data_IF_951555712023
#
_entry.id   IF_951555712023
#
_cell.length_a   1.000
_cell.length_b   1.000
_cell.length_c   1.000
_cell.angle_alpha   90.00
_cell.angle_beta   90.00
_cell.angle_gamma   90.00
#
_symmetry.space_group_name_H-M   'P 1'
#
loop_
_entity.id
_entity.type
_entity.pdbx_description
1 polymer ?
#
# COMPACT_ATOMS: atom_id res chain seq x y z
N UNK A 1 -38.82 -14.78 45.87
CA UNK A 1 -37.95 -14.12 45.33
C UNK A 1 -36.81 -15.67 44.18
N UNK A 2 -37.11 -15.43 43.05
CA UNK A 2 -36.58 -16.42 42.06
C UNK A 2 -35.88 -15.62 41.03
N UNK A 3 -34.62 -15.20 41.07
CA UNK A 3 -33.53 -15.36 40.38
C UNK A 3 -34.12 -15.90 39.10
N UNK A 4 -34.12 -15.75 37.88
CA UNK A 4 -34.52 -15.89 36.36
C UNK A 4 -33.43 -16.00 35.98
N UNK A 5 -33.28 -17.01 35.18
CA UNK A 5 -31.95 -17.42 34.69
C UNK A 5 -32.51 -17.23 33.01
N UNK A 6 -31.34 -16.15 32.35
CA UNK A 6 -31.62 -15.70 31.35
C UNK A 6 -30.98 -16.76 30.59
N UNK A 7 -31.46 -17.40 29.31
CA UNK A 7 -31.08 -17.87 28.18
C UNK A 7 -30.12 -17.21 27.03
N UNK A 8 -29.26 -17.59 26.59
CA UNK A 8 -28.26 -16.68 25.96
C UNK A 8 -29.17 -16.41 24.16
N UNK A 9 -29.46 -15.31 23.87
CA UNK A 9 -29.76 -14.66 22.52
C UNK A 9 -28.90 -14.94 21.59
N UNK A 10 -29.17 -15.59 20.60
CA UNK A 10 -28.51 -16.00 19.67
C UNK A 10 -28.14 -14.77 18.41
N UNK A 11 -27.33 -13.95 18.87
CA UNK A 11 -26.79 -12.93 18.09
C UNK A 11 -25.92 -13.10 16.36
N UNK A 12 -27.43 -13.16 15.76
CA UNK A 12 -26.79 -12.98 14.06
C UNK A 12 -25.94 -11.69 13.68
N UNK A 13 -25.44 -10.97 14.53
CA UNK A 13 -24.48 -9.85 13.86
C UNK A 13 -23.17 -11.00 13.83
N UNK A 14 -22.83 -10.33 12.47
CA UNK A 14 -21.31 -11.13 11.98
C UNK A 14 -20.31 -10.48 13.01
N UNK A 15 -19.26 -11.99 13.31
CA UNK A 15 -18.64 -11.76 14.26
C UNK A 15 -17.84 -10.84 13.88
N UNK A 16 -17.27 -10.20 14.82
CA UNK A 16 -16.08 -9.08 14.12
C UNK A 16 -14.84 -9.90 13.34
N UNK A 17 -14.65 -11.20 13.73
CA UNK A 17 -13.76 -12.45 13.01
C UNK A 17 -14.43 -12.03 11.62
N UNK A 18 -15.34 -12.08 11.39
CA UNK A 18 -16.11 -12.39 9.81
C UNK A 18 -15.64 -11.06 9.00
N UNK A 19 -15.92 -9.91 9.62
CA UNK A 19 -15.99 -9.03 9.05
C UNK A 19 -14.12 -8.63 8.79
N UNK A 20 -13.65 -8.96 10.11
CA UNK A 20 -11.98 -9.12 9.59
C UNK A 20 -11.45 -9.77 8.70
N UNK A 21 -11.86 -11.16 8.44
CA UNK A 21 -11.52 -11.74 7.24
C UNK A 21 -11.86 -11.44 6.03
N UNK A 22 -12.87 -11.06 5.62
CA UNK A 22 -13.31 -9.78 4.38
C UNK A 22 -11.97 -8.39 4.20
N UNK A 23 -12.34 -7.89 5.32
CA UNK A 23 -11.05 -6.78 5.41
C UNK A 23 -10.04 -7.05 5.22
N UNK A 24 -9.30 -8.54 5.24
CA UNK A 24 -7.73 -8.49 5.29
C UNK A 24 -7.30 -8.41 4.01
N UNK A 25 -8.25 -9.10 3.17
CA UNK A 25 -7.91 -9.45 1.77
C UNK A 25 -7.99 -8.32 1.03
N UNK A 26 -8.84 -6.83 1.21
CA UNK A 26 -8.48 -5.64 0.45
C UNK A 26 -7.35 -5.03 1.26
N UNK A 27 -7.35 -4.98 2.92
CA UNK A 27 -5.96 -4.65 3.36
C UNK A 27 -4.84 -5.13 2.46
N UNK A 28 -4.63 -6.60 2.65
CA UNK A 28 -3.71 -7.46 1.68
C UNK A 28 -3.10 -7.13 0.68
N UNK A 29 -4.00 -6.52 -0.67
CA UNK A 29 -3.97 -6.36 -1.68
C UNK A 29 -3.40 -4.83 -1.56
N UNK A 30 -3.97 -3.64 -0.69
CA UNK A 30 -3.58 -2.33 -0.48
C UNK A 30 -1.92 -2.65 -0.11
N UNK A 31 -1.69 -3.23 0.42
CA UNK A 31 -0.09 -3.59 1.29
C UNK A 31 0.37 -3.93 0.34
N UNK A 32 0.03 -4.78 -0.59
CA UNK A 32 1.07 -5.29 -1.78
C UNK A 32 0.66 -4.12 -3.33
N UNK A 33 0.08 -3.26 -3.47
CA UNK A 33 0.42 -1.86 -3.85
C UNK A 33 1.37 -1.36 -3.72
N UNK A 34 1.40 -1.18 -2.21
CA UNK A 34 1.96 0.16 -1.68
C UNK A 34 3.31 -0.31 -1.97
N UNK A 35 3.83 -1.56 -1.57
CA UNK A 35 4.87 -2.79 -1.21
C UNK A 35 5.40 -2.31 -2.73
N UNK A 36 4.53 -2.73 -3.91
CA UNK A 36 5.09 -3.03 -5.66
C UNK A 36 5.45 -1.03 -5.60
N UNK A 37 4.21 -0.38 -5.50
CA UNK A 37 4.71 1.22 -5.49
C UNK A 37 6.34 1.88 -4.95
N UNK A 38 6.69 1.22 -3.62
CA UNK A 38 7.83 1.52 -3.09
C UNK A 38 8.96 1.26 -3.62
N UNK A 39 8.91 -0.34 -3.90
CA UNK A 39 9.78 -1.19 -5.04
C UNK A 39 10.59 -0.70 -6.03
N UNK A 40 9.21 -0.28 -7.46
CA UNK A 40 9.26 0.81 -7.84
C UNK A 40 10.04 2.11 -7.94
N UNK A 41 9.73 2.55 -6.82
CA UNK A 41 10.35 4.34 -6.45
C UNK A 41 11.89 4.07 -5.95
N UNK A 42 12.22 2.46 -5.34
CA UNK A 42 13.55 2.44 -5.06
C UNK A 42 14.32 1.94 -6.17
N UNK A 43 14.04 1.36 -6.89
CA UNK A 43 14.42 0.38 -8.01
C UNK A 43 14.36 1.67 -9.42
N UNK A 44 13.62 2.97 -9.37
CA UNK A 44 14.20 3.63 -10.39
C UNK A 44 15.04 4.95 -9.27
N UNK A 45 15.00 4.95 -8.28
CA UNK A 45 15.80 6.04 -7.72
C UNK A 45 17.28 5.60 -7.87
N UNK A 46 17.63 3.89 -8.13
CA UNK A 46 18.92 3.41 -8.44
C UNK A 46 19.32 3.81 -9.83
N UNK A 47 18.68 3.77 -10.31
CA UNK A 47 19.03 4.04 -12.24
C UNK A 47 19.36 5.46 -12.60
N UNK A 48 19.77 6.34 -11.67
CA UNK A 48 20.15 7.96 -11.99
C UNK A 48 20.58 8.54 -10.82
N UNK A 49 21.52 8.02 -10.49
CA UNK A 49 22.64 8.29 -9.32
C UNK A 49 23.02 8.83 -10.22
N UNK A 50 23.63 10.13 -9.77
CA UNK A 50 24.95 11.14 -10.19
C UNK A 50 24.60 11.36 -11.88
N UNK A 51 23.42 11.68 -12.42
CA UNK A 51 22.97 11.81 -13.66
C UNK A 51 23.80 13.30 -13.76
N UNK A 52 24.56 13.29 -15.05
CA UNK A 52 25.52 14.28 -15.23
C UNK A 52 26.56 15.05 -14.23
N UNK A 53 26.83 13.86 -13.23
CA UNK A 53 27.46 14.12 -12.28
C UNK A 53 29.05 14.13 -12.82
N UNK A 54 29.64 15.57 -13.11
CA UNK A 54 31.37 15.16 -13.34
C UNK A 54 32.37 14.21 -12.46
N UNK A 55 31.69 13.81 -11.28
CA UNK A 55 31.85 13.20 -10.13
C UNK A 55 31.87 11.67 -10.41
N UNK A 56 30.44 11.47 -10.92
CA UNK A 56 30.37 10.03 -11.20
C UNK A 56 30.67 9.19 -12.06
N UNK A 57 31.17 8.01 -11.85
CA UNK A 57 32.00 7.08 -13.28
C UNK A 57 30.38 6.35 -13.54
N UNK A 58 29.42 6.27 -12.79
CA UNK A 58 27.85 5.90 -13.63
C UNK A 58 27.93 5.80 -15.11
N UNK A 59 27.08 5.19 -15.48
CA UNK A 59 26.67 5.46 -17.06
C UNK A 59 26.05 6.73 -17.51
N UNK A 60 25.40 6.79 -16.72
CA UNK A 60 24.79 8.51 -17.03
C UNK A 60 25.48 9.67 -15.58
N UNK A 61 26.75 9.30 -15.44
CA UNK A 61 27.63 10.08 -15.07
C UNK A 61 28.32 10.90 -16.17
N UNK A 62 29.14 11.98 -15.79
CA UNK A 62 30.10 13.30 -16.75
C UNK A 62 31.62 13.23 -16.37
N UNK A 63 31.78 11.75 -15.57
CA UNK A 63 33.58 11.67 -15.31
C UNK A 63 34.43 11.41 -16.40
N UNK A 64 34.07 10.59 -17.18
CA UNK A 64 34.83 10.63 -18.49
C UNK A 64 35.00 12.15 -19.18
N UNK A 65 33.90 12.97 -19.13
CA UNK A 65 34.20 14.27 -19.70
C UNK A 65 35.11 14.94 -18.96
N UNK A 66 35.06 15.21 -17.23
CA UNK A 66 35.98 16.13 -16.67
C UNK A 66 37.36 15.43 -16.79
N UNK A 67 37.41 14.08 -16.71
CA UNK A 67 38.86 13.66 -16.45
C UNK A 67 39.53 14.06 -18.20
N UNK A 68 39.26 13.66 -18.94
CA UNK A 68 39.39 13.95 -20.68
C UNK A 68 39.46 15.87 -20.69
N UNK A 69 38.54 16.73 -20.05
CA UNK A 69 38.88 18.04 -19.71
C UNK A 69 40.20 18.44 -19.11
N UNK A 70 40.04 17.87 -17.77
CA UNK A 70 41.17 17.95 -16.94
C UNK A 70 42.94 17.67 -17.61
N UNK A 71 43.06 16.52 -18.53
CA UNK A 71 43.83 16.23 -19.47
C UNK A 71 44.57 17.46 -20.49
N UNK A 72 43.42 18.22 -20.46
CA UNK A 72 43.76 19.54 -21.39
C UNK A 72 43.66 21.01 -20.69
N UNK A 73 43.98 20.54 -19.45
CA UNK A 73 44.33 21.73 -18.48
C UNK A 73 42.91 22.87 -18.62
N UNK A 74 41.51 21.98 -18.51
CA UNK A 74 40.51 23.15 -18.07
C UNK A 74 40.01 22.57 -16.47
N UNK A 75 40.34 23.46 -15.52
CA UNK A 75 40.14 23.37 -14.38
C UNK A 75 38.56 23.51 -13.97
N UNK A 76 38.24 22.32 -13.72
CA UNK A 76 36.45 21.73 -13.69
C UNK A 76 36.04 22.19 -11.58
N UNK A 77 35.20 23.01 -12.00
CA UNK A 77 34.78 22.93 -10.38
C UNK A 77 32.99 22.84 -10.37
N UNK A 78 32.32 21.63 -9.28
CA UNK A 78 31.00 21.67 -9.22
C UNK A 78 30.65 22.69 -8.52
N UNK A 79 29.49 23.18 -8.43
CA UNK A 79 28.30 23.84 -7.75
C UNK A 79 27.13 23.00 -8.16
N UNK A 80 26.77 23.29 -6.75
CA UNK A 80 24.79 22.82 -6.38
C UNK A 80 24.34 24.39 -5.68
N UNK A 81 24.63 25.15 -6.17
CA UNK A 81 23.50 26.88 -5.92
C UNK A 81 23.90 27.94 -6.61
N UNK A 82 23.22 28.12 -6.93
CA UNK A 82 22.67 29.68 -7.73
C UNK A 82 24.00 30.95 -7.29
N UNK A 83 23.95 30.62 -5.77
CA UNK A 83 24.68 32.21 -5.67
C UNK A 83 26.11 31.46 -6.26
N UNK A 84 26.88 30.71 -6.09
CA UNK A 84 28.17 30.48 -6.06
C UNK A 84 28.18 30.13 -7.99
N UNK A 85 27.32 29.23 -8.57
CA UNK A 85 27.27 29.74 -9.97
C UNK A 85 27.29 30.96 -10.66
N UNK A 86 26.71 31.96 -9.97
CA UNK A 86 26.59 33.28 -10.30
C UNK A 86 28.10 34.02 -9.85
N UNK A 87 28.43 33.69 -8.91
CA UNK A 87 29.48 34.17 -8.34
C UNK A 87 31.48 33.47 -9.21
N UNK A 88 31.11 32.96 -9.51
CA UNK A 88 32.11 32.04 -10.61
C UNK A 88 31.75 32.36 -12.16
N UNK A 89 31.38 33.16 -12.67
CA UNK A 89 30.65 33.50 -14.18
C UNK A 89 32.06 34.91 -14.46
N UNK A 90 32.77 34.37 -15.55
CA UNK A 90 33.86 35.59 -15.69
C UNK A 90 34.22 35.29 -17.21
N UNK A 91 35.03 36.24 -17.83
CA UNK A 91 35.63 35.93 -19.54
C UNK A 91 36.11 34.56 -19.77
N UNK A 92 36.86 34.25 -18.60
CA UNK A 92 37.72 32.98 -18.97
C UNK A 92 37.31 31.70 -17.99
N UNK A 93 35.68 31.96 -17.99
CA UNK A 93 34.51 30.53 -17.80
C UNK A 93 33.48 30.18 -18.70
N UNK A 94 33.79 28.90 -18.75
CA UNK A 94 32.46 27.80 -19.31
C UNK A 94 31.31 27.70 -18.07
N UNK A 95 30.26 28.07 -18.47
CA UNK A 95 29.60 27.92 -16.96
C UNK A 95 28.47 26.95 -17.38
N UNK A 96 28.48 25.57 -17.42
CA UNK A 96 27.25 24.98 -18.04
C UNK A 96 26.47 24.67 -16.91
N UNK A 97 25.57 24.69 -17.08
CA UNK A 97 23.79 24.52 -16.56
C UNK A 97 23.10 22.99 -16.64
N UNK A 98 23.67 22.52 -15.50
CA UNK A 98 22.97 20.91 -15.80
C UNK A 98 21.65 20.81 -15.69
N UNK A 99 20.59 20.58 -16.51
CA UNK A 99 18.64 20.63 -16.01
C UNK A 99 18.55 22.06 -15.26
N UNK A 100 18.27 22.84 -16.78
CA UNK A 100 18.02 24.17 -16.53
C UNK A 100 16.68 24.25 -16.11
N UNK A 101 16.23 23.43 -15.94
CA UNK A 101 14.38 23.07 -15.93
C UNK A 101 14.10 23.22 -14.38
N UNK A 102 15.20 22.53 -13.59
CA UNK A 102 14.74 22.54 -11.97
C UNK A 102 15.20 24.16 -11.62
N UNK A 103 15.70 25.34 -12.46
CA UNK A 103 15.29 26.38 -11.60
C UNK A 103 14.05 27.01 -11.78
N UNK A 104 14.27 28.00 -10.40
CA UNK A 104 12.56 28.45 -10.57
C UNK A 104 12.74 29.73 -11.43
N UNK A 105 11.78 29.96 -11.93
CA UNK A 105 11.79 31.19 -12.97
C UNK A 105 12.50 32.48 -12.55
N UNK A 106 12.68 32.97 -11.15
CA UNK A 106 13.23 34.22 -10.76
C UNK A 106 14.70 33.51 -11.00
N UNK A 107 15.30 32.62 -10.44
CA UNK A 107 16.44 31.85 -10.31
C UNK A 107 17.14 32.37 -11.44
N UNK A 108 16.20 31.76 -12.59
CA UNK A 108 16.46 31.99 -14.57
C UNK A 108 17.02 33.19 -14.73
N UNK A 109 16.07 34.61 -13.98
CA UNK A 109 16.45 35.83 -14.86
C UNK A 109 17.97 36.40 -13.57
N UNK A 110 18.06 35.46 -12.76
CA UNK A 110 19.34 36.34 -12.18
C UNK A 110 20.57 36.15 -12.78
N UNK A 111 20.18 34.33 -12.73
CA UNK A 111 21.70 33.39 -13.47
C UNK A 111 21.65 33.98 -15.24
N UNK A 112 20.65 34.50 -15.59
CA UNK A 112 20.66 35.05 -17.08
C UNK A 112 21.36 36.24 -16.93
N UNK A 113 20.91 37.64 -16.35
CA UNK A 113 21.38 39.27 -15.91
C UNK A 113 22.86 38.91 -15.34
N UNK A 114 23.54 37.42 -14.82
CA UNK A 114 25.08 37.05 -14.62
C UNK A 114 25.85 37.02 -15.69
N UNK A 115 25.27 35.90 -16.48
CA UNK A 115 25.92 35.21 -17.34
C UNK A 115 26.10 36.40 -18.83
N UNK A 116 24.87 36.96 -19.07
CA UNK A 116 24.60 37.93 -20.17
C UNK A 116 25.77 39.31 -20.20
N UNK A 117 26.40 39.29 -18.89
CA UNK A 117 27.80 40.40 -18.83
C UNK A 117 28.81 40.14 -18.41
N UNK A 118 28.99 38.41 -18.33
CA UNK A 118 30.09 38.14 -17.52
C UNK A 118 31.23 37.81 -18.78
N UNK A 119 30.95 38.04 -20.18
CA UNK A 119 32.02 37.87 -21.27
C UNK A 119 32.43 36.35 -21.35
N UNK A 120 31.63 34.91 -20.45
CA UNK A 120 32.28 33.97 -20.78
C UNK A 120 31.40 33.13 -21.34
N UNK A 121 31.27 31.86 -21.91
CA UNK A 121 30.49 30.77 -22.35
C UNK A 121 29.84 30.25 -21.25
N UNK A 122 28.33 30.34 -21.36
CA UNK A 122 26.94 29.35 -20.43
C UNK A 122 26.61 28.30 -22.13
N UNK A 123 26.98 27.40 -21.41
CA UNK A 123 26.25 25.95 -22.08
C UNK A 123 24.92 25.56 -21.27
N UNK A 124 23.39 25.43 -21.56
CA UNK A 124 22.35 25.28 -21.31
C UNK A 124 21.89 23.90 -21.84
N UNK A 125 22.00 22.61 -20.95
CA UNK A 125 21.61 21.09 -21.19
C UNK A 125 20.13 20.97 -21.36
N UNK A 126 20.04 20.37 -22.27
CA UNK A 126 18.40 19.97 -21.97
C UNK A 126 17.44 21.03 -22.11
N UNK A 127 17.33 22.38 -22.22
CA UNK A 127 16.93 23.30 -21.33
C UNK A 127 15.28 23.31 -22.09
N UNK A 128 14.37 22.89 -21.48
CA UNK A 128 13.21 23.39 -22.01
C UNK A 128 12.33 24.63 -22.38
N UNK A 129 11.37 24.67 -23.13
CA UNK A 129 10.50 25.96 -23.20
C UNK A 129 10.37 27.03 -22.14
N UNK A 130 10.42 26.45 -20.77
CA UNK A 130 10.17 27.77 -20.09
C UNK A 130 11.66 28.40 -19.66
N UNK A 131 12.59 27.51 -19.61
CA UNK A 131 13.97 27.69 -19.49
C UNK A 131 14.85 28.78 -20.34
N UNK A 132 14.74 27.61 -21.60
CA UNK A 132 15.49 28.54 -23.03
C UNK A 132 14.97 29.92 -22.81
N UNK A 133 13.76 30.07 -22.90
CA UNK A 133 12.92 31.74 -23.50
C UNK A 133 14.09 32.73 -22.03
N UNK A 134 14.07 32.15 -21.14
CA UNK A 134 14.38 33.13 -20.07
C UNK A 134 16.36 33.18 -19.68
N UNK A 135 16.77 32.16 -20.25
CA UNK A 135 18.10 31.88 -20.05
C UNK A 135 18.99 32.13 -21.48
N UNK A 136 18.47 32.17 -22.66
CA UNK A 136 18.70 32.42 -23.81
C UNK A 136 17.74 33.49 -24.37
N UNK A 137 17.29 34.55 -24.12
CA UNK A 137 16.61 35.57 -24.81
C UNK A 137 16.41 35.19 -26.80
N UNK A 138 15.22 34.91 -27.01
CA UNK A 138 14.95 35.00 -28.43
C UNK A 138 15.06 33.42 -29.01
N UNK A 139 15.28 32.45 -28.12
CA UNK A 139 15.20 31.17 -28.35
C UNK A 139 13.96 30.45 -27.97
N UNK A 140 13.39 29.93 -28.76
CA UNK A 140 11.93 28.89 -28.59
C UNK A 140 12.42 27.45 -28.81
N UNK A 141 11.86 26.33 -27.47
CA UNK A 141 11.58 25.36 -27.98
C UNK A 141 10.71 24.88 -28.60
N UNK A 142 10.44 23.86 -29.09
CA UNK A 142 10.06 22.99 -29.96
C UNK A 142 9.28 22.19 -28.77
N UNK A 143 7.77 21.80 -28.78
CA UNK A 143 7.33 20.92 -27.68
C UNK A 143 7.73 19.30 -28.13
N UNK A 144 7.89 18.64 -29.52
CA UNK A 144 8.09 17.49 -29.65
C UNK A 144 10.03 17.70 -29.77
N UNK A 145 10.50 16.50 -29.54
CA UNK A 145 11.99 16.16 -29.64
C UNK A 145 12.22 15.73 -31.01
N UNK A 146 13.46 15.46 -31.53
CA UNK A 146 14.14 15.09 -32.70
C UNK A 146 13.91 13.48 -32.22
N UNK A 147 13.02 12.58 -33.45
CA UNK A 147 13.05 11.36 -33.84
C UNK A 147 14.33 10.61 -33.68
N UNK A 148 15.49 11.18 -34.01
CA UNK A 148 16.92 10.48 -34.19
C UNK A 148 17.89 11.23 -33.26
N UNK A 149 18.77 10.06 -32.61
CA UNK A 149 19.59 10.37 -31.40
C UNK A 149 20.74 11.28 -32.06
N UNK A 150 20.90 10.22 -33.42
CA UNK A 150 22.53 10.99 -34.40
C UNK A 150 22.21 11.61 -35.10
N UNK A 151 22.85 13.30 -35.36
CA UNK A 151 22.47 13.93 -36.43
C UNK A 151 24.00 14.57 -36.87
N UNK A 152 23.74 15.15 -37.91
CA UNK A 152 25.35 15.54 -38.68
C UNK A 152 25.02 17.35 -38.47
N UNK A 153 26.39 17.81 -38.34
CA UNK A 153 26.00 19.00 -37.89
C UNK A 153 25.91 20.18 -38.96
N UNK A 154 25.97 20.13 -40.15
CA UNK A 154 25.25 21.04 -41.00
C UNK A 154 25.49 22.36 -40.74
N UNK A 155 26.42 22.71 -40.13
CA UNK A 155 26.61 24.03 -40.03
C UNK A 155 28.06 24.79 -40.45
N UNK A 156 28.62 25.67 -40.14
CA UNK A 156 29.79 26.23 -40.14
C UNK A 156 30.64 26.83 -38.47
N UNK A 157 29.75 26.40 -37.63
CA UNK A 157 30.12 26.06 -36.14
C UNK A 157 31.64 25.00 -36.32
N UNK A 158 32.85 25.40 -35.83
CA UNK A 158 34.21 24.44 -35.66
C UNK A 158 34.42 23.29 -35.51
N UNK A 159 33.71 23.91 -33.83
CA UNK A 159 33.41 22.20 -32.72
C UNK A 159 32.63 21.42 -33.21
N UNK A 160 31.07 21.78 -34.31
CA UNK A 160 30.66 20.80 -34.80
C UNK A 160 31.14 19.93 -36.08
N UNK A 161 31.63 21.13 -36.95
CA UNK A 161 32.36 20.31 -37.85
C UNK A 161 33.35 19.38 -37.96
N UNK A 162 34.53 19.13 -36.64
CA UNK A 162 35.30 18.53 -36.62
C UNK A 162 34.65 17.32 -35.30
N UNK A 163 33.51 17.32 -35.18
CA UNK A 163 32.97 16.61 -34.12
C UNK A 163 32.60 15.48 -35.34
N UNK A 164 32.20 15.94 -36.20
CA UNK A 164 31.05 15.44 -37.56
C UNK A 164 29.87 14.72 -36.56
N UNK A 165 29.17 13.73 -37.15
CA UNK A 165 27.98 12.94 -36.96
C UNK A 165 28.25 12.91 -35.14
N UNK A 166 26.79 13.63 -33.95
CA UNK A 166 27.05 13.32 -32.89
C UNK A 166 25.81 12.81 -32.42
N UNK A 167 25.68 12.28 -30.88
CA UNK A 167 24.28 11.93 -30.51
C UNK A 167 23.61 13.51 -29.86
N UNK A 168 23.08 14.20 -30.67
CA UNK A 168 22.71 15.31 -30.26
C UNK A 168 21.08 15.50 -30.34
N UNK A 169 20.23 14.29 -30.71
CA UNK A 169 18.96 13.60 -30.91
C UNK A 169 17.63 14.29 -29.27
N UNK A 170 17.04 15.45 -29.36
CA UNK A 170 16.41 15.96 -28.34
C UNK A 170 16.04 16.91 -28.22
N UNK A 171 15.56 17.82 -27.43
CA UNK A 171 15.05 18.91 -27.76
C UNK A 171 15.35 19.86 -28.70
N UNK A 172 14.39 20.33 -29.95
CA UNK A 172 14.86 21.07 -30.92
C UNK A 172 14.03 22.32 -30.81
N UNK A 173 15.34 23.59 -31.09
CA UNK A 173 15.05 25.13 -30.98
C UNK A 173 14.84 26.16 -32.31
N UNK A 174 14.16 26.80 -32.55
CA UNK A 174 14.14 28.13 -33.50
C UNK A 174 14.67 29.28 -32.39
N UNK A 175 15.62 30.20 -33.14
CA UNK A 175 16.07 31.22 -32.70
C UNK A 175 15.78 32.39 -33.72
N UNK A 176 15.75 33.84 -33.13
CA UNK A 176 15.37 34.89 -33.92
C UNK A 176 17.15 35.78 -33.96
N UNK A 177 17.93 35.37 -33.72
CA UNK A 177 19.37 35.82 -33.57
C UNK A 177 19.58 35.38 -34.43
N UNK A 178 20.03 36.88 -35.68
CA UNK A 178 20.90 36.07 -37.09
C UNK A 178 22.25 35.66 -37.45
N UNK A 179 22.89 36.08 -35.99
CA UNK A 179 24.48 35.32 -36.11
C UNK A 179 24.76 34.35 -35.30
N UNK A 180 23.65 33.69 -35.07
CA UNK A 180 23.29 32.49 -33.94
C UNK A 180 23.96 31.49 -35.44
N UNK A 181 24.87 30.74 -34.75
CA UNK A 181 25.05 28.99 -35.33
C UNK A 181 23.83 27.92 -35.17
N UNK A 182 23.15 27.76 -36.18
CA UNK A 182 22.58 26.76 -35.67
C UNK A 182 23.01 25.32 -36.04
N UNK A 183 22.72 24.29 -35.52
CA UNK A 183 23.41 22.95 -35.95
C UNK A 183 22.64 21.74 -35.45
N UNK A 184 23.16 20.64 -35.92
CA UNK A 184 22.86 19.60 -36.19
C UNK A 184 20.90 19.52 -36.25
N UNK A 185 20.58 19.72 -37.48
CA UNK A 185 18.77 19.59 -37.78
C UNK A 185 18.82 18.29 -37.90
N UNK A 186 17.27 19.00 -37.68
CA UNK A 186 16.05 17.70 -36.86
C UNK A 186 14.84 18.25 -38.11
N UNK A 187 14.24 18.05 -38.50
CA UNK A 187 13.12 18.58 -39.54
C UNK A 187 12.83 19.86 -39.43
N UNK A 188 14.74 20.17 -39.92
CA UNK A 188 14.42 22.05 -39.83
C UNK A 188 14.67 22.69 -38.86
N UNK A 189 14.68 22.13 -38.06
CA UNK A 189 15.11 22.65 -36.07
C UNK A 189 16.79 22.45 -35.93
N UNK A 190 17.08 23.47 -35.05
CA UNK A 190 18.55 23.04 -34.66
C UNK A 190 18.39 22.48 -33.38
N UNK A 191 19.54 20.88 -33.01
CA UNK A 191 19.75 21.01 -32.10
C UNK A 191 20.77 21.22 -30.88
N UNK A 192 21.23 22.37 -31.35
CA UNK A 192 22.36 23.00 -30.88
C UNK A 192 22.51 24.18 -31.37
N UNK A 193 22.24 25.48 -30.79
CA UNK A 193 22.24 26.34 -30.82
C UNK A 193 23.59 27.30 -30.19
N UNK A 194 24.42 28.38 -30.67
CA UNK A 194 25.56 29.25 -30.25
C UNK A 194 25.24 30.43 -30.89
N UNK A 195 24.73 31.30 -29.89
CA UNK A 195 24.94 32.62 -29.51
C UNK A 195 25.10 33.58 -29.08
N UNK A 196 26.08 34.13 -29.96
CA UNK A 196 27.00 35.12 -29.39
C UNK A 196 26.25 35.63 -28.87
N UNK A 197 27.29 36.58 -27.52
CA UNK A 197 26.89 37.69 -26.95
C UNK A 197 27.04 38.75 -27.66
N UNK A 198 26.23 40.27 -27.55
CA UNK A 198 25.95 41.45 -28.27
C UNK A 198 26.88 42.06 -28.03
N UNK A 199 27.78 42.07 -26.91
CA UNK A 199 29.21 42.34 -26.48
C UNK A 199 30.14 41.79 -25.83
N UNK A 200 31.04 41.85 -26.13
CA UNK A 200 32.73 41.35 -25.61
C UNK A 200 32.93 39.84 -26.61
N UNK A 201 33.61 38.34 -25.50
CA UNK A 201 33.62 37.61 -25.97
C UNK A 201 32.97 36.34 -25.98
N UNK A 202 31.59 36.45 -25.32
CA UNK A 202 30.96 36.06 -24.50
C UNK A 202 29.84 34.96 -25.72
N UNK A 203 29.27 33.59 -25.64
CA UNK A 203 28.53 33.10 -25.94
C UNK A 203 27.59 32.32 -24.85
N UNK A 204 26.21 32.27 -25.81
CA UNK A 204 25.72 30.77 -24.80
C UNK A 204 25.38 29.84 -25.78
N UNK A 205 25.49 28.74 -25.89
CA UNK A 205 24.96 27.59 -26.36
C UNK A 205 24.29 27.03 -25.71
N UNK A 206 23.37 25.88 -26.65
CA UNK A 206 21.85 25.57 -26.25
C UNK A 206 22.23 24.06 -27.09
N UNK A 207 22.02 23.23 -25.89
CA UNK A 207 22.31 21.55 -26.67
C UNK A 207 20.25 21.44 -26.42
N UNK A 208 20.54 20.61 -26.91
CA UNK A 208 19.18 19.64 -27.03
C UNK A 208 19.04 18.06 -25.97
N UNK A 209 20.06 17.53 -26.40
CA UNK A 209 20.33 16.74 -25.45
C UNK A 209 21.78 16.30 -24.87
N UNK A 210 21.44 15.88 -23.27
CA UNK A 210 22.30 15.52 -22.54
C UNK A 210 23.88 14.46 -22.72
N UNK A 211 23.09 13.53 -24.25
CA UNK A 211 23.92 12.33 -24.87
C UNK A 211 25.09 12.80 -24.63
N UNK A 212 25.72 13.22 -25.67
CA UNK A 212 27.31 14.02 -25.78
C UNK A 212 28.54 14.24 -24.08
N UNK A 213 27.65 14.20 -23.21
CA UNK A 213 28.10 14.53 -21.96
C UNK A 213 28.11 12.98 -20.74
N UNK A 214 27.41 11.93 -21.21
CA UNK A 214 27.25 10.80 -20.52
C UNK A 214 28.30 10.09 -20.99
N UNK A 215 29.09 9.12 -19.67
CA UNK A 215 29.64 8.31 -19.47
C UNK A 215 29.45 7.39 -20.84
N UNK A 216 28.16 6.71 -20.61
CA UNK A 216 28.16 5.46 -21.59
C UNK A 216 27.84 5.69 -22.97
N UNK A 217 27.46 7.25 -23.77
CA UNK A 217 27.61 7.85 -24.77
C UNK A 217 28.75 8.44 -25.44
N UNK A 218 29.86 8.54 -24.64
CA UNK A 218 31.16 9.56 -24.67
C UNK A 218 32.15 8.95 -26.24
N UNK A 219 32.22 7.78 -26.01
CA UNK A 219 32.96 6.83 -26.73
C UNK A 219 32.24 6.87 -28.48
N UNK A 220 30.73 7.14 -28.48
CA UNK A 220 30.19 7.14 -29.87
C UNK A 220 30.07 8.49 -30.68
N UNK A 221 30.40 8.08 -31.64
CA UNK A 221 29.83 9.29 -33.02
C UNK A 221 31.20 10.36 -32.52
N UNK A 222 31.28 11.70 -33.13
CA UNK A 222 31.47 12.64 -32.45
C UNK A 222 31.43 13.23 -31.57
N UNK A 223 30.99 12.29 -30.25
CA UNK A 223 30.46 13.39 -28.81
C UNK A 223 31.62 13.66 -28.16
N UNK A 224 32.69 12.90 -27.87
CA UNK A 224 33.77 13.32 -27.46
C UNK A 224 34.11 14.84 -27.80
N UNK A 225 34.86 14.26 -29.40
CA UNK A 225 35.01 15.40 -29.42
C UNK A 225 34.42 16.66 -29.53
N UNK A 226 32.75 16.69 -29.84
CA UNK A 226 32.11 18.05 -29.57
C UNK A 226 32.15 18.49 -28.65
N UNK A 227 31.98 17.89 -27.35
CA UNK A 227 31.67 17.99 -25.62
C UNK A 227 33.02 18.87 -25.57
N UNK A 228 34.50 17.75 -25.70
CA UNK A 228 35.54 18.56 -25.57
C UNK A 228 35.72 20.18 -25.85
N UNK A 229 35.01 20.44 -27.19
CA UNK A 229 35.68 21.61 -28.14
C UNK A 229 34.73 22.85 -27.53
N UNK A 230 33.32 22.05 -27.50
CA UNK A 230 31.94 23.04 -26.72
C UNK A 230 32.59 23.74 -25.41
N UNK A 231 32.88 22.82 -24.26
CA UNK A 231 33.55 23.01 -23.18
C UNK A 231 34.54 23.22 -22.32
N UNK A 232 35.65 22.92 -23.20
CA UNK A 232 37.49 23.16 -23.03
C UNK A 232 37.15 24.32 -23.58
N UNK A 233 36.54 25.27 -24.50
CA UNK A 233 36.72 26.65 -25.30
C UNK A 233 37.55 27.71 -23.97
N UNK A 234 37.63 27.79 -22.85
CA UNK A 234 37.63 28.36 -21.78
C UNK A 234 38.94 27.37 -20.72
N UNK A 235 39.53 28.29 -19.86
CA UNK A 235 40.53 27.55 -18.98
C UNK A 235 39.72 26.91 -17.65
N UNK A 236 38.57 27.77 -17.45
CA UNK A 236 37.90 27.20 -16.25
C UNK A 236 36.20 26.92 -16.57
N UNK A 237 36.18 25.61 -16.30
CA UNK A 237 34.77 25.22 -16.60
C UNK A 237 33.72 25.20 -15.08
N UNK A 238 33.17 25.78 -14.55
CA UNK A 238 31.53 25.44 -13.78
C UNK A 238 30.97 25.00 -13.81
N UNK A 239 30.80 23.71 -13.23
CA UNK A 239 29.47 22.88 -13.64
C UNK A 239 28.46 22.72 -12.77
N UNK A 240 27.12 23.39 -12.96
CA UNK A 240 26.36 24.00 -12.17
C UNK A 240 25.45 22.51 -12.17
N UNK A 241 25.32 22.22 -10.69
CA UNK A 241 23.68 20.95 -10.85
C UNK A 241 23.30 21.36 -9.68
N UNK A 242 21.95 22.11 -10.39
CA UNK A 242 20.92 22.68 -9.11
C UNK A 242 20.39 21.83 -8.20
N UNK A 243 20.86 21.59 -7.30
CA UNK A 243 19.88 21.06 -5.93
C UNK A 243 18.97 21.43 -6.07
N UNK A 244 17.83 20.64 -5.11
CA UNK A 244 16.52 20.89 -4.74
C UNK A 244 16.62 21.35 -3.52
N UNK A 245 17.88 21.14 -2.64
CA UNK A 245 18.07 21.63 -1.32
C UNK A 245 18.62 23.45 -1.12
N UNK A 246 18.73 24.24 -2.29
CA UNK A 246 19.39 25.30 -2.76
C UNK A 246 18.19 26.25 -2.09
N UNK A 247 18.34 26.65 -0.56
CA UNK A 247 17.51 27.57 0.00
C UNK A 247 17.21 28.96 -0.84
N UNK A 248 17.81 29.55 -2.12
CA UNK A 248 17.37 30.58 -2.05
C UNK A 248 16.50 30.25 -3.00
N UNK A 249 15.63 29.02 -3.56
CA UNK A 249 14.24 28.86 -4.15
C UNK A 249 12.88 29.75 -3.06
N UNK A 250 13.49 29.68 -1.68
CA UNK A 250 12.70 30.95 -0.67
C UNK A 250 12.79 32.20 -0.81
N UNK A 251 12.57 32.80 -2.09
CA UNK A 251 12.97 34.51 -1.73
C UNK A 251 11.46 34.88 -0.80
N UNK A 252 11.73 35.30 0.55
CA UNK A 252 10.80 35.56 1.46
C UNK A 252 9.29 35.64 1.20
N UNK A 253 9.12 34.63 2.37
CA UNK A 253 7.48 34.81 2.51
C UNK A 253 6.43 33.72 1.82
N UNK A 254 7.06 32.15 1.40
CA UNK A 254 5.83 30.91 1.28
C UNK A 254 6.59 30.09 1.65
N UNK A 255 6.79 29.67 2.64
CA UNK A 255 6.82 28.01 2.91
C UNK A 255 5.49 27.44 2.25
N UNK A 256 5.51 26.74 0.81
CA UNK A 256 4.79 26.22 0.18
C UNK A 256 4.45 24.63 0.88
N UNK A 257 3.54 24.51 1.30
CA UNK A 257 3.32 23.08 2.32
C UNK A 257 3.60 22.22 1.13
N UNK A 258 3.58 20.87 1.80
CA UNK A 258 3.23 19.91 0.94
C UNK A 258 1.90 19.64 0.54
N UNK A 259 1.20 20.22 0.50
CA UNK A 259 -0.14 20.60 -0.17
C UNK A 259 -0.40 21.09 -1.43
N UNK A 260 0.58 22.28 -1.40
CA UNK A 260 0.41 23.27 -2.69
C UNK A 260 1.69 22.22 -3.72
N UNK A 261 2.00 21.16 -3.51
CA UNK A 261 2.64 20.32 -4.48
C UNK A 261 1.76 19.11 -4.91
N UNK A 262 0.51 19.11 -4.66
CA UNK A 262 -0.51 18.03 -4.83
C UNK A 262 -1.42 18.79 -6.01
N UNK A 263 -1.41 18.02 -7.25
CA UNK A 263 -2.48 18.73 -8.39
C UNK A 263 -3.99 18.92 -7.71
N UNK A 264 -4.67 20.29 -7.55
CA UNK A 264 -5.79 20.37 -6.82
C UNK A 264 -6.88 19.51 -7.26
N UNK A 265 -6.82 18.56 -8.31
CA UNK A 265 -7.74 17.25 -8.32
C UNK A 265 -7.67 16.54 -7.21
N UNK A 266 -6.27 16.22 -6.72
CA UNK A 266 -5.90 14.84 -5.75
C UNK A 266 -6.76 15.42 -4.31
N UNK A 267 -7.11 16.53 -4.00
CA UNK A 267 -7.80 17.19 -2.69
C UNK A 267 -9.32 16.67 -3.29
N UNK A 268 -9.88 16.72 -4.23
CA UNK A 268 -11.21 16.68 -4.68
C UNK A 268 -11.56 14.80 -4.33
N UNK A 269 -10.49 14.35 -5.12
CA UNK A 269 -10.20 12.30 -5.19
C UNK A 269 -10.10 11.89 -3.65
N UNK A 270 -9.66 12.86 -2.84
CA UNK A 270 -9.00 12.41 -1.40
C UNK A 270 -10.41 13.01 -0.45
N UNK A 271 -11.10 13.70 -1.01
CA UNK A 271 -12.48 14.26 -0.32
C UNK A 271 -13.57 13.31 -0.36
N UNK A 272 -13.90 12.76 -1.78
CA UNK A 272 -14.85 12.13 -2.63
C UNK A 272 -14.52 10.37 -1.84
N UNK A 273 -13.42 10.05 -1.66
CA UNK A 273 -13.05 8.85 -1.40
C UNK A 273 -13.51 9.06 0.29
N UNK A 274 -13.04 10.03 1.46
CA UNK A 274 -13.84 10.51 2.72
C UNK A 274 -15.31 10.24 2.97
N UNK A 275 -15.66 11.18 1.58
CA UNK A 275 -17.54 10.82 2.14
C UNK A 275 -18.31 9.64 1.90
N UNK A 276 -17.24 8.43 0.96
CA UNK A 276 -17.77 7.77 0.41
C UNK A 276 -17.10 6.66 1.84
N UNK A 277 -16.30 6.63 2.47
CA UNK A 277 -15.88 5.84 3.43
C UNK A 277 -17.14 6.10 4.80
N UNK A 278 -17.06 7.83 4.87
CA UNK A 278 -18.44 7.49 5.58
C UNK A 278 -19.77 7.70 5.28
N UNK A 279 -19.95 7.78 4.33
CA UNK A 279 -21.45 7.33 4.09
C UNK A 279 -21.50 5.78 4.22
N UNK A 280 -20.34 4.58 3.75
CA UNK A 280 -20.02 3.46 4.01
C UNK A 280 -20.29 3.39 5.56
N UNK A 281 -20.04 3.77 6.47
CA UNK A 281 -19.62 3.50 7.66
C UNK A 281 -21.06 3.97 8.00
N UNK A 282 -21.76 5.33 7.80
CA UNK A 282 -22.60 5.34 8.23
C UNK A 282 -24.00 3.95 7.82
N UNK A 283 -24.07 3.55 6.92
CA UNK A 283 -24.94 2.80 5.86
C UNK A 283 -24.77 1.21 6.81
N UNK A 284 -23.57 1.12 7.23
CA UNK A 284 -23.27 -0.25 8.26
C UNK A 284 -23.61 0.10 9.58
N UNK A 285 -23.91 1.58 10.48
CA UNK A 285 -23.50 1.77 11.70
C UNK A 285 -25.31 1.86 11.43
N UNK A 286 -26.15 1.94 10.70
CA UNK A 286 -27.71 1.27 10.87
C UNK A 286 -27.49 0.12 11.45
N UNK A 287 -27.95 0.18 12.77
CA UNK A 287 -28.63 -0.84 13.06
C UNK A 287 -30.07 -1.19 12.73
N UNK A 288 -30.37 -2.46 11.67
CA UNK A 288 -31.67 -2.80 11.85
C UNK A 288 -32.06 -3.39 13.01
N UNK A 289 -32.90 -2.84 13.74
CA UNK A 289 -33.28 -3.52 15.22
C UNK A 289 -33.78 -5.12 14.98
N UNK A 290 -34.09 -5.41 16.42
CA UNK A 290 -34.71 -6.91 16.64
C UNK A 290 -35.55 -7.00 15.23
N UNK A 291 -35.55 -7.91 14.66
CA UNK A 291 -36.83 -8.79 13.89
C UNK A 291 -38.11 -9.30 14.61
N UNK A 292 -39.17 -8.75 14.62
CA UNK A 292 -40.53 -9.10 15.52
C UNK A 292 -40.18 -10.13 16.49
N UNK A 293 -40.39 -10.11 17.67
CA UNK A 293 -40.68 -11.15 19.13
C UNK A 293 -41.69 -11.63 18.61
N UNK A 294 -41.18 -12.94 18.22
CA UNK A 294 -42.74 -14.24 17.76
C UNK A 294 -43.26 -14.23 19.25
N UNK A 295 -44.58 -14.03 19.98
CA UNK A 295 -44.76 -14.28 21.03
C UNK A 295 -45.03 -15.86 20.99
N UNK A 296 -43.72 -16.82 21.75
CA UNK A 296 -44.37 -17.91 22.55
C UNK A 296 -45.21 -17.77 23.37
N UNK A 297 -45.90 -19.48 23.29
CA UNK A 297 -46.99 -19.27 24.07
C UNK A 297 -46.38 -20.22 25.98
N UNK A 298 -48.22 -19.53 26.99
CA UNK A 298 -48.03 -19.78 28.19
C UNK A 298 -47.17 -20.47 28.93
N UNK A 299 -46.14 -20.37 30.03
CA UNK A 299 -46.20 -20.95 31.01
C UNK A 299 -46.82 -21.98 31.51
N UNK A 300 -46.90 -23.64 30.96
CA UNK A 300 -47.62 -24.69 31.88
C UNK A 300 -47.45 -24.93 33.26
N UNK A 301 -47.64 -25.40 34.06
CA UNK A 301 -47.07 -25.68 35.60
C UNK A 301 -47.01 -27.19 35.29
N UNK A 302 -45.45 -27.47 35.97
CA UNK A 302 -45.18 -28.88 35.13
C UNK A 302 -45.96 -30.02 35.91
N UNK A 303 -46.91 -29.91 36.90
CA UNK A 303 -48.37 -30.62 37.33
C UNK A 303 -49.23 -31.22 36.43
N UNK A 304 -49.31 -29.96 35.32
CA UNK A 304 -50.32 -30.58 34.48
C UNK A 304 -49.59 -31.16 33.15
N UNK A 305 -48.56 -30.79 33.13
CA UNK A 305 -47.85 -32.56 31.79
C UNK A 305 -47.96 -33.09 32.73
N UNK A 306 -47.49 -33.44 33.78
CA UNK A 306 -47.52 -35.18 34.46
C UNK A 306 -48.83 -35.51 34.53
N UNK A 307 -49.96 -35.03 34.95
CA UNK A 307 -51.29 -35.52 34.58
C UNK A 307 -51.96 -35.89 33.29
N UNK A 308 -51.38 -34.46 32.41
CA UNK A 308 -51.63 -34.91 30.91
C UNK A 308 -51.28 -36.36 30.30
N UNK A 309 -50.00 -36.20 30.20
CA UNK A 309 -49.01 -37.59 30.35
C UNK A 309 -49.73 -38.86 30.58
N UNK A 310 -49.82 -38.62 32.03
CA UNK A 310 -51.00 -39.73 32.36
C UNK A 310 -51.73 -40.29 31.94
N UNK A 311 -52.93 -39.22 31.29
CA UNK A 311 -54.04 -39.50 31.48
C UNK A 311 -53.82 -40.15 29.58
N UNK A 312 -52.75 -39.22 29.19
CA UNK A 312 -52.77 -39.97 27.56
C UNK A 312 -51.93 -41.40 27.81
N UNK A 313 -51.13 -41.85 28.53
CA UNK A 313 -50.90 -43.25 29.19
C UNK A 313 -51.85 -44.49 29.09
N UNK A 314 -52.90 -44.17 29.69
CA UNK A 314 -53.84 -44.06 29.97
C UNK A 314 -54.89 -44.76 29.13
N UNK A 315 -55.15 -42.97 28.46
CA UNK A 315 -56.00 -43.57 27.22
C UNK A 315 -55.77 -44.92 26.24
N UNK A 316 -53.96 -44.43 26.08
CA UNK A 316 -53.33 -45.73 25.10
C UNK A 316 -53.30 -47.24 25.51
N UNK A 317 -53.92 -47.47 26.68
CA UNK A 317 -53.41 -48.41 27.23
C UNK A 317 -52.01 -48.70 27.62
N UNK A 318 -51.09 -47.77 27.40
CA UNK A 318 -49.57 -47.94 27.05
C UNK A 318 -49.16 -47.98 28.57
N UNK A 319 -49.26 -49.67 29.37
CA UNK A 319 -48.88 -49.79 30.44
C UNK A 319 -47.61 -49.92 30.38
N UNK A 320 -46.84 -50.91 29.28
CA UNK A 320 -45.75 -51.15 29.16
C UNK A 320 -44.57 -50.13 29.31
N UNK A 321 -45.13 -48.91 28.30
CA UNK A 321 -44.27 -47.55 28.67
C UNK A 321 -44.38 -46.82 29.91
N UNK A 322 -45.46 -46.83 30.66
CA UNK A 322 -45.94 -46.46 31.98
C UNK A 322 -44.68 -47.42 33.03
N UNK A 323 -44.58 -48.41 33.01
CA UNK A 323 -43.81 -49.45 33.86
C UNK A 323 -42.23 -49.23 33.34
N UNK A 324 -41.75 -48.83 31.68
CA UNK A 324 -40.64 -48.71 31.83
C UNK A 324 -40.21 -47.02 32.21
N UNK A 325 -40.96 -46.62 32.01
CA UNK A 325 -40.65 -45.17 32.51
C UNK A 325 -40.61 -44.73 34.12
N UNK A 326 -41.31 -45.44 34.82
CA UNK A 326 -41.18 -45.56 36.05
C UNK A 326 -39.78 -46.34 37.10
N UNK A 327 -38.77 -47.17 35.95
CA UNK A 327 -38.40 -48.49 36.63
C UNK A 327 -37.16 -47.76 36.15
N UNK A 328 -36.93 -46.87 34.81
CA UNK A 328 -35.92 -46.25 34.42
C UNK A 328 -35.38 -45.07 35.47
N UNK A 329 -36.44 -44.46 36.05
CA UNK A 329 -36.57 -43.32 36.85
C UNK A 329 -36.08 -43.35 38.21
N UNK A 330 -36.47 -44.69 38.88
CA UNK A 330 -36.43 -45.45 40.43
C UNK A 330 -34.81 -45.70 39.63
N UNK A 331 -34.22 -46.61 38.87
CA UNK A 331 -32.67 -46.91 38.49
C UNK A 331 -32.12 -45.84 39.03
N UNK A 332 -32.28 -44.68 37.92
CA UNK A 332 -31.36 -43.44 37.95
C UNK A 332 -31.40 -42.57 39.22
N UNK A 333 -32.27 -42.95 40.03
CA UNK A 333 -32.41 -42.50 41.36
C UNK A 333 -31.08 -43.50 42.73
N UNK A 334 -31.75 -44.15 42.04
CA UNK A 334 -31.16 -45.14 42.99
C UNK A 334 -29.51 -45.73 42.90
N UNK A 335 -29.09 -45.43 41.76
CA UNK A 335 -27.49 -46.03 41.19
C UNK A 335 -26.64 -44.83 42.37
N UNK A 336 -26.99 -43.50 42.58
CA UNK A 336 -26.00 -42.62 43.42
C UNK A 336 -25.96 -43.07 44.99
N UNK A 337 -27.30 -43.61 45.19
CA UNK A 337 -27.30 -44.32 47.02
C UNK A 337 -26.47 -45.16 47.14
N UNK A 338 -26.52 -46.44 45.83
CA UNK A 338 -26.14 -47.45 46.10
C UNK A 338 -24.27 -47.52 45.60
N UNK A 339 -23.64 -46.55 45.07
CA UNK A 339 -22.37 -46.28 44.57
C UNK A 339 -22.09 -46.68 43.19
N UNK A 340 -23.05 -46.62 42.09
CA UNK A 340 -22.89 -47.29 41.29
C UNK A 340 -22.72 -45.92 40.61
N UNK A 341 -22.62 -45.88 38.96
CA UNK A 341 -22.45 -44.53 38.20
C UNK A 341 -23.60 -44.64 37.35
N UNK A 342 -24.38 -43.38 37.29
CA UNK A 342 -26.06 -43.13 36.27
C UNK A 342 -25.33 -43.84 35.26
N UNK A 343 -24.60 -43.59 34.61
CA UNK A 343 -24.60 -44.50 33.20
C UNK A 343 -24.53 -45.84 33.47
N UNK A 344 -24.59 -46.75 34.87
CA UNK A 344 -24.65 -48.29 35.04
C UNK A 344 -26.13 -48.60 35.40
N UNK A 345 -26.96 -47.55 35.25
CA UNK A 345 -27.80 -47.23 36.31
C UNK A 345 -28.94 -48.70 35.31
N UNK A 346 -28.63 -48.67 34.43
CA UNK A 346 -29.60 -49.35 33.51
C UNK A 346 -29.21 -50.87 32.84
N UNK A 347 -28.07 -51.42 33.70
CA UNK A 347 -27.20 -52.30 33.82
C UNK A 347 -27.62 -53.35 34.78
N UNK A 348 -28.17 -54.77 34.62
CA UNK A 348 -29.25 -55.34 36.02
C UNK A 348 -26.92 -56.15 36.42
N UNK A 349 -26.23 -56.34 35.51
CA UNK A 349 -24.89 -56.89 36.52
C UNK A 349 -24.24 -55.79 37.34
N UNK A 350 -24.71 -54.01 36.89
CA UNK A 350 -23.85 -53.40 37.49
C UNK A 350 -24.92 -53.17 39.13
N UNK A 351 -25.93 -52.84 39.01
CA UNK A 351 -27.07 -52.30 39.68
C UNK A 351 -27.61 -53.33 40.46
N UNK A 352 -27.86 -54.78 40.53
CA UNK A 352 -28.48 -55.48 41.31
C UNK A 352 -27.06 -56.34 42.22
N UNK A 353 -26.07 -56.08 42.10
CA UNK A 353 -25.20 -56.79 43.41
C UNK A 353 -24.69 -55.42 44.32
N UNK A 354 -24.88 -54.53 43.81
CA UNK A 354 -24.92 -53.40 44.32
C UNK A 354 -26.11 -53.23 45.59
N UNK A 355 -27.23 -53.80 44.77
CA UNK A 355 -28.92 -53.38 45.56
C UNK A 355 -28.44 -54.19 46.73
N UNK A 356 -28.42 -55.88 45.90
CA UNK A 356 -28.39 -56.56 47.53
C UNK A 356 -27.21 -56.75 48.63
N UNK A 357 -26.20 -56.04 48.27
CA UNK A 357 -25.27 -55.61 49.57
C UNK A 357 -25.93 -54.54 50.13
N UNK A 358 -26.68 -53.90 50.09
CA UNK A 358 -27.65 -53.19 50.77
C UNK A 358 -28.95 -53.59 50.96
N UNK A 359 -29.25 -54.15 50.84
CA UNK A 359 -31.01 -54.67 51.31
C UNK A 359 -30.54 -56.39 51.96
N UNK A 360 -31.03 -56.56 53.07
CA UNK A 360 -31.13 -57.86 53.30
C UNK A 360 -32.03 -58.86 53.11
N UNK A 361 -32.17 -58.85 51.61
CA UNK A 361 -33.34 -59.85 51.33
C UNK A 361 -32.89 -60.65 49.93
N UNK A 362 -33.98 -61.52 49.75
CA UNK A 362 -33.81 -62.58 48.60
C UNK A 362 -33.72 -61.66 46.96
N UNK A 363 -32.60 -61.32 46.30
CA UNK A 363 -32.11 -60.85 45.59
C UNK A 363 -32.76 -61.57 44.28
N UNK A 364 -33.78 -62.48 43.74
CA UNK A 364 -35.04 -62.89 43.12
C UNK A 364 -36.09 -62.12 42.64
N UNK A 365 -36.32 -61.01 43.75
CA UNK A 365 -37.09 -60.03 43.91
C UNK A 365 -37.03 -58.84 43.15
N UNK A 366 -35.53 -58.65 43.33
CA UNK A 366 -35.32 -57.51 42.50
C UNK A 366 -35.27 -57.24 41.10
N UNK A 367 -34.44 -58.36 40.86
CA UNK A 367 -34.68 -58.76 39.02
C UNK A 367 -36.14 -58.38 38.52
N UNK A 368 -36.87 -59.20 38.89
CA UNK A 368 -38.38 -58.65 38.29
C UNK A 368 -39.43 -56.97 38.39
N UNK A 369 -38.81 -56.47 39.66
CA UNK A 369 -39.18 -55.28 40.17
C UNK A 369 -38.44 -54.47 39.51
N UNK A 370 -37.27 -54.57 38.81
CA UNK A 370 -36.91 -53.51 38.33
C UNK A 370 -36.43 -53.58 36.52
N UNK A 371 -36.61 -54.70 36.42
CA UNK A 371 -35.99 -55.59 35.13
C UNK A 371 -36.94 -56.67 34.38
N UNK A 372 -38.14 -56.81 35.04
CA UNK A 372 -38.80 -57.44 34.54
C UNK A 372 -39.70 -57.45 33.23
N UNK A 373 -41.04 -58.12 32.68
CA UNK A 373 -41.90 -58.27 32.13
C UNK A 373 -42.75 -56.75 32.37
N UNK A 374 -43.45 -56.62 31.19
CA UNK A 374 -44.69 -55.26 32.01
C UNK A 374 -45.99 -55.54 32.54
N UNK A 375 -46.73 -55.02 33.56
CA UNK A 375 -47.81 -55.43 33.86
C UNK A 375 -49.11 -55.86 32.90
N UNK A 376 -49.78 -57.00 33.38
CA UNK A 376 -50.67 -57.40 33.18
C UNK A 376 -51.99 -56.85 32.48
N UNK A 377 -52.42 -55.59 34.08
CA UNK A 377 -53.74 -55.10 33.97
C UNK A 377 -52.71 -53.85 34.90
N UNK A 378 -53.75 -52.71 35.07
CA UNK A 378 -53.57 -51.40 35.77
C UNK A 378 -53.59 -51.68 37.48
N UNK A 379 -53.69 -52.80 37.96
CA UNK A 379 -53.83 -53.13 38.90
C UNK A 379 -52.14 -53.92 39.51
N UNK A 380 -51.90 -54.37 38.58
CA UNK A 380 -50.83 -54.62 38.85
C UNK A 380 -49.74 -53.69 38.23
N UNK A 381 -49.99 -52.87 37.90
CA UNK A 381 -49.09 -51.01 37.42
C UNK A 381 -49.19 -50.59 38.76
N UNK A 382 -50.02 -50.36 39.55
CA UNK A 382 -49.86 -50.19 40.62
C UNK A 382 -49.09 -50.17 41.98
N UNK A 383 -49.42 -52.22 41.63
CA UNK A 383 -49.17 -52.45 42.91
C UNK A 383 -47.39 -52.53 42.48
N UNK A 384 -46.58 -52.20 41.04
CA UNK A 384 -45.63 -52.47 40.67
C UNK A 384 -45.02 -50.87 41.31
N UNK A 385 -45.54 -49.88 41.25
CA UNK A 385 -45.19 -48.46 41.44
C UNK A 385 -45.08 -48.22 43.25
N UNK A 386 -46.30 -48.96 44.03
CA UNK A 386 -46.20 -49.00 45.39
C UNK A 386 -45.00 -49.78 45.81
N UNK A 387 -44.49 -50.91 45.11
CA UNK A 387 -43.02 -51.83 45.19
C UNK A 387 -41.93 -51.15 45.17
N UNK A 388 -41.69 -50.08 43.80
CA UNK A 388 -40.70 -49.32 43.49
C UNK A 388 -40.73 -48.05 44.29
N UNK A 389 -41.77 -48.04 45.34
CA UNK A 389 -41.68 -46.44 46.30
C UNK A 389 -41.39 -47.34 47.31
N UNK A 390 -41.90 -48.09 47.86
CA UNK A 390 -41.24 -49.18 48.81
C UNK A 390 -40.02 -49.03 48.79
N UNK A 391 -39.43 -49.80 47.90
CA UNK A 391 -37.73 -50.06 46.98
C UNK A 391 -36.59 -48.71 47.39
N UNK A 392 -37.67 -47.73 47.18
CA UNK A 392 -37.06 -46.41 47.37
C UNK A 392 -36.57 -45.66 48.70
N UNK A 393 -37.67 -45.94 49.36
CA UNK A 393 -37.51 -45.95 50.85
C UNK A 393 -36.93 -46.29 51.46
N UNK A 394 -36.77 -47.92 51.37
CA UNK A 394 -35.89 -48.37 52.00
C UNK A 394 -34.35 -48.26 51.65
N UNK A 395 -34.02 -48.28 50.61
CA UNK A 395 -32.90 -47.75 49.97
C UNK A 395 -32.26 -46.14 50.73
N UNK A 396 -33.41 -45.17 50.81
CA UNK A 396 -33.03 -44.04 51.63
C UNK A 396 -32.68 -43.85 53.04
N UNK A 397 -33.35 -45.30 54.02
CA UNK A 397 -33.25 -45.59 55.12
C UNK A 397 -32.59 -46.75 55.50
N UNK A 398 -31.33 -46.20 55.82
CA UNK A 398 -30.18 -47.58 55.60
C UNK A 398 -30.27 -48.56 57.33
#
# INVERSE_FOLDING_TARGET
MTTGVAFPATSTTPTTRQVWTRSRGIVLALVLVLAGAVAIAVIRSDTRHGDLDPRSADPYGSRAVAELLADRGVDTRVVTTLAEARAATGPDTTLLVAVPDLLTPHQQSLLQGSTARSGGRTVLVAAGSTSVERLAPGVTADPANSDRSTLNPHCTLTAARRAGSADTGGIRYTTTHLDANTCYPSQRLATLLRIPAASGNGDTVVLGAPDILLNDRLDKQGNASLALQLLGSRPHLVWYLPSLSDATATGTGDQKSLFDLLPSGWLWGTLQLFIAAAVAALWRARRLGPLVPEKLPVAIRASETVEGRARLYRKASARDRAAAALRSTVRTRLAPLVGVPVSQAHAPEALLPALSAHLHGDGRTLQALLFGPPPADDAALITLTDQLDALEREVRRP
#
